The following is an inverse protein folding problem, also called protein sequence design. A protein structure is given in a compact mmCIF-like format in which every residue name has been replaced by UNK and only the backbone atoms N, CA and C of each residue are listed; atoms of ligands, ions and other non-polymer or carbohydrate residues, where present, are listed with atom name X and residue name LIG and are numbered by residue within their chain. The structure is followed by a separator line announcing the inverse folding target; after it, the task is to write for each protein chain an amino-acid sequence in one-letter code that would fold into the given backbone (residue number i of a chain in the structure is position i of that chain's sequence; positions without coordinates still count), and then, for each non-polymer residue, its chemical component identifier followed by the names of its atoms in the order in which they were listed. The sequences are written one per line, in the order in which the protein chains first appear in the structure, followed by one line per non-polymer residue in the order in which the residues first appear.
data_IF_334263395346
#
_entry.id   IF_334263395346
#
_cell.length_a   1.000
_cell.length_b   1.000
_cell.length_c   1.000
_cell.angle_alpha   90.00
_cell.angle_beta   90.00
_cell.angle_gamma   90.00
#
_symmetry.space_group_name_H-M   'P 1'
#
loop_
_entity.id
_entity.type
_entity.pdbx_description
1 polymer ?
#
# COMPACT_ATOMS: atom_id res chain seq x y z
N UNK A 1 8.76 -1.68 -27.12
CA UNK A 1 8.82 -2.91 -26.50
C UNK A 1 9.41 -3.47 -27.61
N UNK A 2 9.88 -4.65 -26.94
CA UNK A 2 10.61 -5.87 -27.50
C UNK A 2 10.31 -7.21 -27.55
N UNK A 3 10.02 -8.12 -28.64
CA UNK A 3 9.33 -9.23 -28.82
C UNK A 3 10.78 -10.41 -28.35
N UNK A 4 11.47 -9.74 -28.76
CA UNK A 4 12.81 -10.59 -28.71
C UNK A 4 13.41 -11.05 -27.58
N UNK A 5 13.33 -9.88 -26.91
CA UNK A 5 13.54 -9.94 -25.17
C UNK A 5 12.98 -10.75 -24.46
N UNK A 6 11.34 -10.06 -25.10
CA UNK A 6 10.48 -10.69 -24.36
C UNK A 6 10.52 -12.41 -24.26
N UNK A 7 10.66 -12.88 -25.64
CA UNK A 7 10.60 -14.38 -25.65
C UNK A 7 12.01 -15.22 -24.62
N UNK A 8 13.10 -14.50 -24.43
CA UNK A 8 14.31 -14.71 -24.08
C UNK A 8 14.11 -15.10 -22.76
N UNK A 9 12.61 -13.85 -22.27
CA UNK A 9 12.50 -14.29 -20.69
C UNK A 9 11.43 -15.43 -20.37
N UNK A 10 10.63 -15.20 -21.18
CA UNK A 10 9.55 -16.27 -21.36
C UNK A 10 9.61 -17.48 -21.61
N UNK A 11 11.62 -18.00 -22.08
CA UNK A 11 11.77 -19.18 -22.58
C UNK A 11 10.89 -19.89 -23.85
N UNK A 12 10.52 -19.17 -24.61
CA UNK A 12 9.97 -19.31 -26.37
C UNK A 12 10.69 -18.55 -27.03
N UNK A 13 10.56 -19.03 -28.52
CA UNK A 13 11.28 -18.64 -29.82
C UNK A 13 10.67 -17.71 -29.60
N UNK A 14 10.89 -16.32 -30.14
CA UNK A 14 10.01 -15.30 -31.23
C UNK A 14 9.07 -15.96 -32.14
N UNK A 15 9.26 -16.91 -32.84
CA UNK A 15 8.08 -16.83 -33.91
C UNK A 15 6.92 -17.00 -32.96
N UNK A 16 7.36 -18.39 -31.84
CA UNK A 16 5.94 -18.60 -31.18
C UNK A 16 5.57 -17.79 -30.19
N UNK A 17 6.06 -16.54 -30.03
CA UNK A 17 5.87 -15.50 -29.05
C UNK A 17 4.61 -14.73 -29.79
N UNK A 18 4.91 -14.35 -31.16
CA UNK A 18 4.44 -13.73 -31.87
C UNK A 18 3.19 -14.27 -32.41
N UNK A 19 3.23 -15.46 -32.61
CA UNK A 19 2.12 -16.60 -33.01
C UNK A 19 0.99 -16.54 -31.93
N UNK A 20 1.73 -16.71 -30.80
CA UNK A 20 0.23 -16.54 -29.28
C UNK A 20 -0.49 -14.99 -28.92
N UNK A 21 0.36 -13.66 -29.53
CA UNK A 21 -0.34 -12.39 -29.22
C UNK A 21 -1.18 -12.34 -30.71
N UNK A 22 -0.77 -12.94 -31.70
CA UNK A 22 -1.62 -13.06 -33.04
C UNK A 22 -2.67 -13.50 -32.78
N UNK A 23 -3.26 -14.50 -32.33
CA UNK A 23 -4.10 -15.41 -31.44
C UNK A 23 -4.93 -14.96 -31.29
N UNK A 24 -4.50 -14.39 -29.87
CA UNK A 24 -5.07 -13.67 -28.71
C UNK A 24 -5.40 -12.21 -28.81
N UNK A 25 -4.78 -11.49 -30.55
CA UNK A 25 -5.53 -10.42 -31.19
C UNK A 25 -6.86 -10.99 -31.73
N UNK A 26 -6.87 -12.19 -32.39
CA UNK A 26 -7.55 -12.68 -33.48
C UNK A 26 -8.97 -13.06 -32.23
N UNK A 27 -8.81 -14.26 -31.41
CA UNK A 27 -9.73 -13.97 -30.18
C UNK A 27 -10.29 -13.14 -29.50
N UNK A 28 -9.92 -12.56 -29.32
CA UNK A 28 -10.45 -10.35 -28.40
C UNK A 28 -11.16 -9.58 -30.04
N UNK A 29 -10.68 -10.30 -31.29
CA UNK A 29 -11.06 -9.26 -32.35
C UNK A 29 -10.56 -8.05 -32.33
N UNK A 30 -9.50 -7.85 -31.97
CA UNK A 30 -9.00 -6.36 -31.51
C UNK A 30 -7.79 -6.45 -31.69
N UNK A 31 -6.98 -5.29 -32.22
CA UNK A 31 -5.01 -4.91 -32.23
C UNK A 31 -4.62 -4.61 -31.13
N UNK A 32 -4.04 -5.62 -30.15
CA UNK A 32 -2.81 -5.02 -28.82
C UNK A 32 -1.75 -4.41 -29.37
N UNK A 33 -0.74 -4.43 -30.35
CA UNK A 33 -0.16 -4.30 -30.63
C UNK A 33 -0.16 -2.97 -31.92
N UNK A 34 1.06 -1.98 -31.84
CA UNK A 34 0.76 -1.05 -33.20
C UNK A 34 2.57 -1.36 -33.82
N UNK A 35 2.75 -2.25 -34.57
CA UNK A 35 4.14 -2.69 -35.18
C UNK A 35 4.88 -1.58 -36.42
N UNK A 36 5.33 -0.92 -36.11
CA UNK A 36 5.84 -0.04 -37.45
C UNK A 36 7.30 -0.60 -37.25
N UNK A 37 8.40 -0.10 -38.35
CA UNK A 37 9.48 -0.47 -38.92
C UNK A 37 10.83 -0.39 -37.99
N UNK A 38 10.22 0.54 -36.93
CA UNK A 38 11.42 0.80 -35.36
C UNK A 38 10.70 0.82 -34.00
N UNK A 39 9.48 0.26 -33.98
CA UNK A 39 9.36 0.32 -32.85
C UNK A 39 7.49 -0.40 -32.59
N UNK A 40 7.80 -1.11 -31.62
CA UNK A 40 6.63 -1.72 -31.04
C UNK A 40 5.75 -1.31 -29.91
N UNK A 41 4.95 -0.36 -30.06
CA UNK A 41 3.88 0.06 -29.10
C UNK A 41 2.31 -1.03 -28.95
N UNK A 42 1.55 -0.44 -27.38
CA UNK A 42 0.70 -0.78 -27.09
C UNK A 42 -0.42 0.20 -28.12
N UNK A 43 -1.55 -0.36 -28.58
CA UNK A 43 -2.95 0.55 -28.52
C UNK A 43 -3.56 0.40 -27.41
N UNK A 44 -4.63 1.33 -27.51
CA UNK A 44 -5.00 2.05 -26.41
C UNK A 44 -6.18 0.24 -25.59
N UNK A 45 -6.34 -0.69 -26.55
CA UNK A 45 -6.78 -1.59 -26.18
C UNK A 45 -5.72 -2.66 -25.79
N UNK A 46 -4.82 -2.18 -26.37
CA UNK A 46 -3.42 -3.47 -25.77
C UNK A 46 -3.41 -2.89 -23.88
N UNK A 47 -3.18 -1.66 -23.89
CA UNK A 47 -3.07 -0.80 -22.49
C UNK A 47 -4.02 -1.24 -21.34
N UNK A 48 -5.05 -1.14 -21.73
CA UNK A 48 -6.34 -1.72 -21.08
C UNK A 48 -6.25 -3.27 -20.62
N UNK A 49 -5.75 -3.83 -21.64
CA UNK A 49 -5.35 -5.40 -21.50
C UNK A 49 -4.73 -5.71 -20.49
N UNK A 50 -3.64 -5.32 -20.60
CA UNK A 50 -2.42 -5.54 -19.42
C UNK A 50 -2.72 -5.15 -18.13
N UNK A 51 -3.23 -4.18 -17.79
CA UNK A 51 -4.01 -4.04 -16.47
C UNK A 51 -4.67 -5.09 -16.44
N UNK A 52 -5.71 -5.56 -16.95
CA UNK A 52 -6.34 -6.82 -16.34
C UNK A 52 -5.52 -7.87 -16.94
N UNK A 53 -4.62 -8.22 -17.74
CA UNK A 53 -4.10 -9.53 -17.72
C UNK A 53 -2.92 -9.59 -16.01
N UNK A 54 -2.38 -8.58 -16.34
CA UNK A 54 -1.40 -8.70 -14.53
C UNK A 54 -2.01 -9.20 -13.51
N UNK A 55 -3.19 -8.94 -13.62
CA UNK A 55 -3.88 -9.37 -12.45
C UNK A 55 -4.56 -10.64 -12.33
N UNK A 56 -4.97 -11.02 -13.65
CA UNK A 56 -4.84 -12.58 -13.89
C UNK A 56 -3.76 -13.60 -13.65
N UNK A 57 -2.65 -13.12 -14.12
CA UNK A 57 -1.21 -13.83 -13.47
C UNK A 57 -1.21 -13.83 -11.94
N UNK A 58 -1.39 -12.29 -11.70
CA UNK A 58 -1.38 -12.48 -10.17
C UNK A 58 -1.93 -13.13 -9.41
N UNK A 59 -3.09 -13.75 -9.95
CA UNK A 59 -4.39 -14.41 -8.88
C UNK A 59 -3.93 -15.85 -9.41
N UNK A 60 -3.40 -16.59 -10.32
CA UNK A 60 -2.79 -17.40 -10.70
C UNK A 60 -1.45 -17.97 -10.03
N UNK A 61 -0.66 -16.72 -9.97
CA UNK A 61 0.49 -17.23 -8.90
C UNK A 61 0.21 -17.31 -7.60
N UNK A 62 -0.86 -16.62 -7.26
CA UNK A 62 -1.88 -16.80 -5.64
C UNK A 62 -1.96 -18.33 -5.60
N UNK A 63 -2.75 -18.55 -6.75
CA UNK A 63 -3.87 -19.95 -6.25
C UNK A 63 -2.58 -21.09 -6.35
N UNK A 64 -1.69 -21.40 -7.23
CA UNK A 64 -0.46 -21.93 -6.89
C UNK A 64 0.47 -21.64 -5.90
N UNK A 65 0.37 -20.84 -5.47
CA UNK A 65 1.32 -20.37 -4.03
C UNK A 65 0.00 -21.15 -2.61
N UNK A 66 -1.31 -20.73 -2.91
CA UNK A 66 -2.23 -21.73 -1.73
C UNK A 66 -2.22 -22.98 -2.51
N UNK A 67 -2.38 -23.22 -3.21
CA UNK A 67 -1.56 -24.80 -3.29
C UNK A 67 -0.70 -25.22 -2.90
N UNK A 68 0.39 -24.38 -2.80
CA UNK A 68 1.85 -25.13 -2.13
C UNK A 68 1.25 -24.99 -0.80
N UNK A 69 0.71 -23.89 -0.07
CA UNK A 69 0.68 -23.72 0.85
C UNK A 69 0.05 -24.76 2.47
N UNK A 70 -1.20 -25.45 1.32
CA UNK A 70 -1.69 -26.54 1.63
C UNK A 70 -1.00 -27.33 2.42
N UNK A 71 0.45 -27.90 1.84
CA UNK A 71 1.13 -29.18 1.83
C UNK A 71 1.93 -28.29 3.16
N UNK A 72 2.29 -27.11 3.33
CA UNK A 72 3.72 -26.69 4.37
C UNK A 72 2.76 -25.09 4.95
N UNK A 73 1.96 -25.54 5.87
CA UNK A 73 1.13 -24.16 6.24
C UNK A 73 1.79 -23.50 7.36
N UNK A 74 3.00 -23.28 7.44
CA UNK A 74 4.25 -22.75 8.53
C UNK A 74 5.41 -22.45 7.60
N UNK A 75 5.32 -22.38 6.58
CA UNK A 75 6.51 -21.92 5.90
C UNK A 75 6.72 -21.00 5.04
N UNK A 76 6.95 -20.12 4.56
CA UNK A 76 7.35 -18.55 2.92
C UNK A 76 7.74 -17.47 3.53
N UNK A 77 7.60 -16.59 2.46
CA UNK A 77 7.18 -14.92 2.57
C UNK A 77 6.23 -14.27 3.10
N UNK A 78 6.37 -13.47 4.27
CA UNK A 78 5.02 -12.55 4.30
C UNK A 78 5.79 -10.97 4.67
N UNK A 79 5.19 -10.63 3.28
CA UNK A 79 5.28 -8.86 2.82
C UNK A 79 4.50 -8.39 3.96
N UNK A 80 4.61 -7.19 4.75
CA UNK A 80 3.74 -6.64 5.62
C UNK A 80 4.05 -5.12 5.29
N UNK A 81 3.46 -4.25 4.84
CA UNK A 81 3.48 -2.58 5.15
C UNK A 81 3.13 -2.50 6.38
N UNK A 82 3.60 -1.27 6.47
CA UNK A 82 3.55 -0.18 7.97
C UNK A 82 3.67 0.79 7.54
N UNK A 83 2.43 1.87 8.32
CA UNK A 83 2.92 2.90 8.37
C UNK A 83 3.55 3.42 10.14
N UNK A 84 5.00 4.07 9.86
CA UNK A 84 5.70 4.45 11.11
C UNK A 84 5.06 4.38 12.51
N UNK A 85 3.90 4.55 12.36
CA UNK A 85 2.88 5.37 13.89
C UNK A 85 2.84 3.86 14.24
N UNK A 86 2.67 2.67 13.65
CA UNK A 86 2.15 1.09 14.22
C UNK A 86 3.95 0.51 14.37
N UNK A 87 5.25 1.49 14.30
CA UNK A 87 6.49 0.56 14.55
C UNK A 87 6.10 0.04 16.27
N UNK A 88 5.88 0.50 17.45
CA UNK A 88 5.89 -0.45 18.96
C UNK A 88 5.04 -1.44 19.01
N UNK A 89 3.78 -1.39 18.11
CA UNK A 89 2.87 -2.34 18.51
C UNK A 89 3.39 -3.46 17.83
N UNK A 90 3.74 -3.15 16.22
CA UNK A 90 4.75 -4.43 15.17
C UNK A 90 5.26 -4.91 16.00
N UNK A 91 6.45 -4.36 16.57
CA UNK A 91 7.91 -5.10 17.15
C UNK A 91 7.76 -6.22 18.29
N UNK A 92 6.25 -5.81 19.45
CA UNK A 92 6.24 -6.73 19.77
C UNK A 92 5.14 -8.39 19.27
N UNK A 93 4.57 -8.14 18.67
CA UNK A 93 3.66 -8.88 17.86
C UNK A 93 4.40 -9.63 16.81
N UNK A 94 5.23 -9.18 16.13
CA UNK A 94 6.50 -9.88 15.36
C UNK A 94 6.79 -11.16 15.77
N UNK A 95 7.94 -10.45 17.30
CA UNK A 95 8.84 -11.29 18.02
C UNK A 95 7.78 -12.72 18.62
N UNK A 96 6.78 -12.64 18.83
CA UNK A 96 5.44 -13.50 19.20
C UNK A 96 5.11 -14.23 18.22
N UNK A 97 5.46 -14.18 16.21
CA UNK A 97 4.88 -14.53 16.07
C UNK A 97 5.85 -15.02 15.05
N UNK A 98 7.11 -14.96 15.21
CA UNK A 98 8.46 -15.77 14.78
C UNK A 98 8.47 -16.63 16.15
N UNK A 99 8.25 -16.52 17.05
CA UNK A 99 8.32 -17.97 18.20
C UNK A 99 7.22 -18.81 17.31
N UNK A 100 6.13 -18.31 17.23
CA UNK A 100 5.21 -19.33 16.89
C UNK A 100 5.31 -20.50 15.44
N UNK A 101 6.17 -19.39 14.60
CA UNK A 101 6.34 -19.26 13.22
C UNK A 101 7.93 -19.80 12.62
N UNK A 102 8.66 -20.14 13.10
CA UNK A 102 10.32 -19.79 12.95
C UNK A 102 10.67 -20.16 11.46
N UNK A 103 9.37 -20.12 10.55
CA UNK A 103 10.10 -20.86 9.12
C UNK A 103 9.90 -20.00 8.24
N UNK A 104 8.75 -18.72 8.68
CA UNK A 104 8.28 -17.90 8.30
C UNK A 104 8.77 -17.01 7.92
N UNK A 105 9.39 -16.14 7.01
CA UNK A 105 10.31 -14.97 6.56
C UNK A 105 9.47 -13.31 7.03
N UNK A 106 9.73 -13.00 7.72
CA UNK A 106 8.82 -11.66 8.01
C UNK A 106 9.56 -10.05 7.19
N UNK A 107 9.22 -9.82 5.82
CA UNK A 107 9.72 -8.66 5.58
C UNK A 107 8.52 -7.39 5.96
N UNK A 108 9.11 -6.29 6.72
CA UNK A 108 8.27 -5.22 7.21
C UNK A 108 9.10 -4.26 6.49
N UNK A 109 8.23 -3.02 5.91
CA UNK A 109 8.07 -2.26 4.81
C UNK A 109 7.25 -0.75 5.44
N UNK A 110 8.56 -0.13 5.66
CA UNK A 110 7.50 1.31 6.10
C UNK A 110 7.68 2.60 5.48
N UNK A 111 6.70 2.64 4.98
CA UNK A 111 5.98 3.49 3.92
C UNK A 111 5.09 4.53 4.46
N UNK A 112 4.52 5.93 3.49
CA UNK A 112 3.27 6.59 3.92
C UNK A 112 2.15 5.74 3.13
N UNK A 113 1.23 5.87 3.55
CA UNK A 113 -0.16 5.44 3.57
C UNK A 113 -0.54 4.95 1.93
N UNK A 114 -0.08 6.19 1.19
CA UNK A 114 -0.11 6.46 -0.43
C UNK A 114 0.66 5.67 -0.83
N UNK A 115 2.01 4.91 -0.51
CA UNK A 115 2.67 4.53 -1.11
C UNK A 115 2.40 2.67 -1.19
N UNK A 116 1.90 2.93 0.56
CA UNK A 116 1.68 1.04 0.61
C UNK A 116 0.06 0.81 0.10
N UNK A 117 -0.69 1.74 0.05
CA UNK A 117 -1.94 1.32 -0.67
C UNK A 117 -1.32 1.17 -2.35
N UNK A 118 -0.60 1.75 -3.12
CA UNK A 118 -0.02 1.26 -4.63
C UNK A 118 0.52 -0.20 -4.31
N UNK A 119 1.45 -0.44 -3.13
CA UNK A 119 2.36 -1.51 -3.09
C UNK A 119 1.05 -2.47 -2.93
N UNK A 120 0.23 -2.78 -2.37
CA UNK A 120 -1.14 -3.44 -2.06
C UNK A 120 -1.23 -3.64 -2.89
N UNK A 121 -2.02 -2.56 -4.10
CA UNK A 121 -2.66 -2.74 -5.41
C UNK A 121 -1.84 -3.65 -6.44
N UNK A 122 -0.17 -3.52 -5.95
CA UNK A 122 0.69 -4.22 -7.41
C UNK A 122 0.56 -5.53 -6.69
N UNK A 123 0.38 -5.89 -4.99
CA UNK A 123 0.60 -7.54 -4.66
C UNK A 123 2.47 -7.43 -3.99
N UNK A 124 3.08 -6.15 -4.01
CA UNK A 124 4.77 -6.20 -3.36
C UNK A 124 4.73 -6.57 -2.00
N UNK A 125 3.00 -6.12 -1.09
CA UNK A 125 2.69 -6.75 -0.26
C UNK A 125 1.51 -7.70 -0.15
N UNK A 126 1.75 -8.72 0.99
CA UNK A 126 -0.14 -8.76 1.18
C UNK A 126 -0.81 -8.29 2.17
N UNK A 127 -0.42 -7.48 3.03
CA UNK A 127 -1.41 -6.59 3.94
C UNK A 127 -0.93 -5.33 4.27
N UNK A 128 -0.97 -4.62 4.67
CA UNK A 128 -1.14 -3.32 5.27
C UNK A 128 -1.59 -3.18 6.63
N UNK A 129 -0.66 -2.58 7.53
CA UNK A 129 -0.92 -2.48 8.57
C UNK A 129 -0.82 -0.55 9.06
N UNK A 130 -2.27 -0.44 9.15
CA UNK A 130 -2.02 1.54 8.71
C UNK A 130 -3.37 2.34 9.07
N UNK A 131 -3.35 3.43 9.69
CA UNK A 131 -5.03 4.07 9.85
C UNK A 131 -5.83 3.49 8.43
N UNK A 132 -7.08 3.80 8.61
CA UNK A 132 -8.29 3.39 7.98
C UNK A 132 -8.17 4.90 7.05
N UNK A 133 -8.06 4.67 5.67
CA UNK A 133 -8.27 5.04 4.01
C UNK A 133 -9.32 6.14 4.76
N UNK A 134 -9.44 7.51 4.11
CA UNK A 134 -10.53 8.46 4.11
C UNK A 134 -11.44 8.17 3.25
N UNK A 135 -10.55 7.77 1.87
CA UNK A 135 -11.75 7.26 0.44
C UNK A 135 -12.21 5.59 0.81
N UNK A 136 -12.94 5.56 0.61
CA UNK A 136 -13.18 3.79 0.31
C UNK A 136 -12.72 2.76 -0.64
N UNK A 137 -11.94 2.54 -0.74
CA UNK A 137 -11.68 1.46 -1.99
C UNK A 137 -12.00 0.44 -1.93
N UNK A 138 -12.84 0.02 -2.87
CA UNK A 138 -13.92 -1.39 -3.15
C UNK A 138 -13.00 -2.42 -3.38
N UNK A 139 -11.83 -2.24 -3.51
CA UNK A 139 -10.48 -3.19 -3.88
C UNK A 139 -10.08 -4.07 -2.62
N UNK A 140 -9.81 -3.27 -2.18
CA UNK A 140 -9.21 -3.41 -0.83
C UNK A 140 -10.07 -3.66 0.52
N UNK A 141 -9.68 -4.95 0.81
CA UNK A 141 -10.82 -5.02 2.31
C UNK A 141 -9.87 -4.72 3.51
N UNK A 142 -10.99 -4.40 4.10
CA UNK A 142 -10.14 -3.65 5.55
C UNK A 142 -10.80 -4.29 6.94
N UNK A 143 -10.09 -4.73 7.89
CA UNK A 143 -10.32 -5.02 9.28
C UNK A 143 -9.75 -3.78 10.13
N UNK A 144 -10.97 -3.35 10.82
CA UNK A 144 -10.39 -2.32 11.97
C UNK A 144 -10.48 -3.38 13.47
N UNK A 145 -8.46 -2.96 14.00
CA UNK A 145 -8.31 -3.65 14.77
C UNK A 145 -8.97 -3.26 16.07
N UNK A 146 -8.26 -1.92 16.33
CA UNK A 146 -8.76 -0.67 17.04
C UNK A 146 -9.22 0.31 16.85
N UNK A 147 -9.58 1.25 17.65
CA UNK A 147 -10.00 2.94 17.40
C UNK A 147 -8.99 3.70 18.81
N UNK A 148 -8.02 4.75 18.04
CA UNK A 148 -7.45 5.34 19.08
C UNK A 148 -8.12 7.04 18.75
N UNK A 149 -8.01 7.64 19.78
CA UNK A 149 -7.85 9.23 20.01
C UNK A 149 -6.27 9.85 19.84
N UNK A 150 -6.80 10.90 19.04
CA UNK A 150 -5.88 12.21 19.38
C UNK A 150 -5.95 12.45 20.49
N UNK A 151 -4.21 12.62 21.05
CA UNK A 151 -4.12 12.97 22.40
C UNK A 151 -3.27 14.30 21.86
N UNK A 152 -3.03 15.57 22.61
CA UNK A 152 -2.15 16.43 22.91
C UNK A 152 -0.78 16.18 24.15
N UNK A 153 0.48 15.88 23.65
CA UNK A 153 1.26 15.57 24.57
C UNK A 153 1.60 17.13 24.96
N UNK A 154 2.17 17.09 26.32
CA UNK A 154 2.78 18.67 26.51
C UNK A 154 3.50 18.25 28.07
N UNK A 155 4.09 19.38 28.70
CA UNK A 155 4.79 19.17 29.69
C UNK A 155 4.18 19.51 30.60
N UNK A 156 4.48 18.61 32.03
CA UNK A 156 4.09 18.62 33.33
C UNK A 156 3.59 20.09 34.02
N UNK A 157 4.51 20.69 33.78
CA UNK A 157 4.07 21.79 33.84
C UNK A 157 3.32 23.43 33.11
N UNK A 158 2.95 22.53 32.06
CA UNK A 158 2.15 23.78 31.14
C UNK A 158 0.70 24.06 31.67
N UNK A 159 -0.05 25.26 31.28
CA UNK A 159 -1.33 26.00 32.15
C UNK A 159 -2.25 24.31 31.68
N UNK A 160 -2.10 23.42 30.32
CA UNK A 160 -3.18 22.98 30.05
C UNK A 160 -2.88 21.83 30.55
N UNK A 161 -2.00 20.92 31.49
CA UNK A 161 -1.48 19.73 32.11
C UNK A 161 -2.61 19.16 33.11
N UNK A 162 -2.91 19.51 33.63
CA UNK A 162 -4.18 19.29 34.74
C UNK A 162 -5.65 19.22 33.98
N UNK A 163 -5.90 19.75 32.92
CA UNK A 163 -7.05 19.66 32.27
C UNK A 163 -7.43 17.89 31.54
N UNK A 164 -8.72 17.73 31.61
CA UNK A 164 -9.10 16.50 31.22
C UNK A 164 -9.44 16.32 29.92
N UNK A 165 -9.22 17.87 29.23
CA UNK A 165 -9.61 17.76 27.92
C UNK A 165 -9.14 18.99 27.79
N UNK A 166 -8.80 18.87 25.92
CA UNK A 166 -8.50 20.62 25.55
C UNK A 166 -9.26 20.63 24.29
N UNK A 167 -9.35 21.83 23.91
CA UNK A 167 -10.44 21.78 22.63
C UNK A 167 -9.25 22.19 21.56
N UNK A 168 -9.65 22.36 20.41
CA UNK A 168 -8.87 22.77 18.67
C UNK A 168 -8.39 24.99 19.33
N UNK A 169 -9.55 25.26 19.84
CA UNK A 169 -9.94 26.30 20.24
C UNK A 169 -8.38 26.86 21.15
N UNK A 170 -8.39 25.81 22.15
CA UNK A 170 -7.20 26.12 23.26
C UNK A 170 -5.78 26.47 22.97
N UNK A 171 -5.73 25.42 21.39
CA UNK A 171 -4.43 25.86 21.03
C UNK A 171 -3.91 27.01 20.14
N UNK A 172 -5.08 27.77 19.69
CA UNK A 172 -4.71 29.20 18.67
C UNK A 172 -3.63 30.20 20.02
N UNK A 173 -3.68 29.65 21.05
CA UNK A 173 -2.57 30.63 21.96
C UNK A 173 -1.50 29.80 22.14
N UNK A 174 -1.12 28.64 21.90
CA UNK A 174 0.01 28.14 22.22
C UNK A 174 1.02 27.63 21.01
N UNK A 175 2.22 27.55 21.04
CA UNK A 175 2.85 27.26 20.54
C UNK A 175 2.64 25.70 19.87
N UNK A 176 2.48 25.20 18.87
CA UNK A 176 2.28 24.08 19.06
C UNK A 176 2.99 22.95 17.82
N UNK A 177 3.70 21.71 18.30
CA UNK A 177 4.32 20.68 17.57
C UNK A 177 3.84 20.12 16.82
N UNK A 178 4.03 19.87 15.48
CA UNK A 178 2.50 19.20 14.60
C UNK A 178 2.82 17.94 13.51
N UNK A 179 2.65 16.85 13.63
CA UNK A 179 3.10 15.85 12.43
C UNK A 179 3.06 16.94 11.05
N UNK A 180 4.01 16.71 10.73
CA UNK A 180 4.30 17.19 8.95
C UNK A 180 2.81 16.67 7.99
N UNK A 181 2.47 17.74 7.18
CA UNK A 181 0.97 17.24 6.09
C UNK A 181 1.27 16.09 5.15
N UNK A 182 0.68 15.45 5.44
CA UNK A 182 0.84 14.11 4.64
C UNK A 182 0.33 12.76 5.71
N UNK A 183 0.76 12.96 7.02
CA UNK A 183 0.76 12.51 7.86
C UNK A 183 -0.85 11.76 7.97
N UNK A 184 -1.11 10.52 8.62
CA UNK A 184 -2.33 10.26 8.65
C UNK A 184 -3.21 10.83 10.01
N UNK A 185 -2.30 11.41 11.23
CA UNK A 185 -2.36 11.78 12.53
C UNK A 185 -2.52 13.47 11.74
N UNK A 186 -1.50 13.75 11.04
CA UNK A 186 -1.59 15.69 10.89
C UNK A 186 -3.43 15.67 10.04
N UNK A 187 -3.83 14.53 9.36
CA UNK A 187 -4.85 14.92 8.33
C UNK A 187 -6.23 14.80 9.60
N UNK A 188 -6.01 13.77 9.79
CA UNK A 188 -6.97 13.69 11.09
C UNK A 188 -7.42 15.26 12.18
N UNK A 189 -6.53 15.56 12.38
CA UNK A 189 -6.06 16.68 13.19
C UNK A 189 -6.98 18.15 11.97
N UNK A 190 -6.20 18.01 11.13
CA UNK A 190 -6.33 19.07 9.98
C UNK A 190 -8.38 19.34 9.72
N UNK A 191 -8.74 17.77 9.43
CA UNK A 191 -10.34 17.33 9.43
C UNK A 191 -11.06 17.56 10.75
N UNK A 192 -10.53 17.42 11.65
CA UNK A 192 -11.14 17.73 13.07
C UNK A 192 -11.72 19.46 13.51
N UNK A 193 -10.25 19.98 13.22
CA UNK A 193 -10.28 21.55 13.24
C UNK A 193 -10.97 22.25 12.21
N UNK A 194 -11.07 21.74 11.16
CA UNK A 194 -11.41 22.73 9.62
C UNK A 194 -11.26 23.77 9.42
N UNK A 195 -11.95 24.99 9.57
CA UNK A 195 -11.24 26.37 9.41
C UNK A 195 -10.90 26.78 10.42
N UNK A 196 -10.98 26.18 11.65
CA UNK A 196 -9.87 26.63 12.73
C UNK A 196 -8.01 26.63 13.06
N UNK A 197 -8.20 25.66 12.06
CA UNK A 197 -6.54 25.05 11.90
C UNK A 197 -5.64 25.87 11.57
N UNK A 198 -6.52 27.05 10.47
CA UNK A 198 -5.66 27.80 9.85
C UNK A 198 -4.91 28.87 11.18
N UNK A 199 -5.82 28.99 12.15
CA UNK A 199 -5.15 29.93 13.05
C UNK A 199 -4.56 29.68 14.49
N UNK A 200 -3.67 28.16 14.40
CA UNK A 200 -3.32 27.61 14.99
C UNK A 200 -1.85 27.90 14.68
N UNK A 201 -0.88 28.23 15.83
CA UNK A 201 0.89 28.40 15.81
C UNK A 201 1.75 27.60 15.86
N UNK A 202 1.79 26.75 14.46
CA UNK A 202 2.16 25.75 14.39
C UNK A 202 4.06 26.07 14.39
N UNK A 203 4.99 25.70 15.05
CA UNK A 203 6.29 26.49 15.40
C UNK A 203 6.90 24.89 14.99
N UNK A 204 6.72 23.97 14.82
CA UNK A 204 7.36 22.64 14.53
C UNK A 204 6.55 22.10 13.77
N UNK A 205 7.09 21.77 12.47
CA UNK A 205 6.14 20.15 11.74
C UNK A 205 7.51 19.21 11.55
N UNK A 206 7.30 17.82 12.42
CA UNK A 206 7.74 16.62 12.11
C UNK A 206 7.34 15.54 11.81
#
# INVERSE_FOLDING_TARGET
LNFSEASKVLYVTQSTLSQQIKQLETELNTTLFERNSHEVTLTEAGQKLVEYAQKVVIDADICQQKMTDLKDLLTGELNIGVTFTFSPLLTETVLKFMEHYPEVRLNIIYKTMAELMDMLQRHEVDFVLAFKPTEKNERVESYMLFNNKLVAAMSATHPFAKRKSITVEDLKNCQVAMPAHGLQNRNAFDNMAETTANDINIRLEI
#
